data_IF_786867571916
#
_entry.id   IF_786867571916
#
_cell.length_a   1.000
_cell.length_b   1.000
_cell.length_c   1.000
_cell.angle_alpha   90.00
_cell.angle_beta   90.00
_cell.angle_gamma   90.00
#
_symmetry.space_group_name_H-M   'P 1'
#
loop_
_entity.id
_entity.type
_entity.pdbx_description
1 polymer ?
#
# COMPACT_ATOMS: atom_id res chain seq x y z
N UNK A 1 -23.57 -25.42 -12.34
CA UNK A 1 -24.27 -24.21 -12.01
C UNK A 1 -24.08 -23.36 -11.31
N UNK A 2 -22.81 -22.52 -11.72
CA UNK A 2 -22.51 -21.44 -10.15
C UNK A 2 -23.48 -20.86 -10.29
N UNK A 3 -24.18 -20.23 -9.21
CA UNK A 3 -25.30 -19.33 -8.95
C UNK A 3 -24.14 -18.06 -9.15
N UNK A 4 -24.36 -17.01 -9.93
CA UNK A 4 -24.34 -15.49 -9.79
C UNK A 4 -24.26 -15.47 -8.50
N UNK A 5 -23.90 -15.00 -7.75
CA UNK A 5 -24.10 -14.57 -6.08
C UNK A 5 -23.98 -12.80 -6.10
N UNK A 6 -25.26 -11.88 -6.50
CA UNK A 6 -25.13 -10.46 -6.43
C UNK A 6 -24.36 -9.83 -5.50
N UNK A 7 -23.89 -8.58 -5.66
CA UNK A 7 -23.01 -7.77 -4.89
C UNK A 7 -24.01 -7.39 -3.67
N UNK A 8 -23.41 -7.39 -2.72
CA UNK A 8 -24.50 -6.51 -1.60
C UNK A 8 -24.46 -5.08 -2.00
N UNK A 9 -25.97 -5.11 -1.52
CA UNK A 9 -27.05 -4.17 -1.55
C UNK A 9 -26.30 -2.91 -1.21
N UNK A 10 -25.79 -2.65 -0.54
CA UNK A 10 -24.26 -1.46 -0.37
C UNK A 10 -23.44 -0.98 -1.45
N UNK A 11 -22.76 -1.94 -2.08
CA UNK A 11 -22.35 -1.48 -3.10
C UNK A 11 -22.70 -0.76 -4.38
N UNK A 12 -22.37 0.63 -4.48
CA UNK A 12 -22.45 1.26 -5.63
C UNK A 12 -22.74 0.96 -7.06
N UNK A 13 -24.28 1.14 -7.80
CA UNK A 13 -24.13 0.59 -9.20
C UNK A 13 -23.32 1.76 -10.02
N UNK A 14 -22.99 1.38 -11.50
CA UNK A 14 -22.43 2.00 -12.21
C UNK A 14 -23.13 3.57 -12.37
N UNK A 15 -24.24 3.33 -12.64
CA UNK A 15 -25.02 4.85 -12.99
C UNK A 15 -24.68 5.53 -11.56
N UNK A 16 -24.70 4.83 -10.03
CA UNK A 16 -24.66 5.73 -8.89
C UNK A 16 -23.08 6.81 -9.07
N UNK A 17 -22.27 5.80 -9.69
CA UNK A 17 -20.85 6.53 -9.90
C UNK A 17 -20.48 5.89 -8.06
N UNK A 18 -18.97 6.73 -8.02
CA UNK A 18 -18.21 6.92 -6.96
C UNK A 18 -19.05 7.14 -5.59
N UNK A 19 -19.84 6.63 -4.59
CA UNK A 19 -20.52 7.10 -3.26
C UNK A 19 -20.21 7.37 -2.15
N UNK A 20 -20.28 8.31 -1.16
CA UNK A 20 -19.94 8.02 -0.01
C UNK A 20 -20.63 7.38 0.71
N UNK A 21 -20.47 6.52 2.09
CA UNK A 21 -21.29 5.17 2.26
C UNK A 21 -20.52 5.46 3.82
N UNK A 22 -21.79 5.46 5.01
CA UNK A 22 -21.32 5.34 5.95
C UNK A 22 -20.54 4.13 6.79
N UNK A 23 -19.44 4.10 7.21
CA UNK A 23 -18.79 3.30 8.35
C UNK A 23 -19.48 3.16 9.58
N UNK A 24 -19.62 1.53 10.05
CA UNK A 24 -20.22 1.35 10.92
C UNK A 24 -21.38 0.46 10.64
N UNK A 25 -22.15 0.20 9.40
CA UNK A 25 -23.21 0.27 9.05
C UNK A 25 -23.09 -1.29 8.53
N UNK A 26 -21.75 -1.12 7.24
CA UNK A 26 -21.87 -2.48 6.50
C UNK A 26 -20.72 -2.90 6.51
N UNK A 27 -19.59 -2.00 6.56
CA UNK A 27 -18.21 -2.21 7.01
C UNK A 27 -17.31 -1.52 8.38
N UNK A 28 -16.53 -1.59 8.46
CA UNK A 28 -16.07 -0.36 9.24
C UNK A 28 -14.57 -0.61 7.95
N UNK A 29 -13.50 0.63 8.08
CA UNK A 29 -12.32 1.10 7.54
C UNK A 29 -11.17 1.19 7.63
N UNK A 30 -10.31 -0.19 7.10
CA UNK A 30 -8.58 0.44 7.67
C UNK A 30 -8.11 0.66 6.44
N UNK A 31 -7.21 1.75 6.96
CA UNK A 31 -6.40 2.76 5.59
C UNK A 31 -4.93 2.40 5.97
N UNK A 32 -4.10 2.44 4.99
CA UNK A 32 -2.88 2.45 5.32
C UNK A 32 -1.56 3.37 3.94
N UNK A 33 -0.60 3.60 4.15
CA UNK A 33 -0.24 4.22 2.72
C UNK A 33 0.35 3.44 1.89
N UNK A 34 0.25 3.59 0.53
CA UNK A 34 0.80 3.17 0.03
C UNK A 34 1.69 1.85 0.14
N UNK A 35 2.80 1.76 0.71
CA UNK A 35 4.43 1.05 0.70
C UNK A 35 3.58 0.06 1.50
N UNK A 36 2.58 0.40 2.70
CA UNK A 36 2.62 -0.89 3.98
C UNK A 36 1.13 -1.58 3.09
N UNK A 37 0.75 -0.94 2.20
CA UNK A 37 -0.74 -1.48 2.32
C UNK A 37 -0.27 -2.53 0.62
N UNK A 38 0.43 -2.32 -0.40
CA UNK A 38 1.40 -3.08 -0.68
C UNK A 38 2.02 -4.21 -0.44
N UNK A 39 2.51 -3.91 0.69
CA UNK A 39 3.50 -5.34 1.71
C UNK A 39 2.35 -5.94 2.70
N UNK A 40 1.24 -5.70 2.57
CA UNK A 40 -0.30 -6.29 3.57
C UNK A 40 -0.42 -7.09 2.52
N UNK A 41 -1.12 -6.73 1.37
CA UNK A 41 -1.58 -7.27 0.18
C UNK A 41 -0.94 -8.58 0.35
N UNK A 42 0.29 -8.43 -0.51
CA UNK A 42 0.80 -9.29 -0.58
C UNK A 42 1.20 -10.63 0.37
N UNK A 43 1.29 -10.11 1.53
CA UNK A 43 0.94 -11.19 2.57
C UNK A 43 -0.65 -11.97 2.98
N UNK A 44 -0.92 -11.25 2.77
CA UNK A 44 -2.65 -11.35 2.82
C UNK A 44 -2.88 -12.65 1.73
N UNK A 45 -2.68 -12.69 0.70
CA UNK A 45 -2.90 -13.16 -0.64
C UNK A 45 -4.69 -13.71 -0.02
N UNK A 46 -5.04 -14.29 -0.43
CA UNK A 46 -6.47 -14.88 -0.33
C UNK A 46 -7.66 -14.29 0.52
N UNK A 47 -6.89 -13.95 1.91
CA UNK A 47 -7.48 -13.34 3.01
C UNK A 47 -7.91 -11.80 2.78
N UNK A 48 -7.14 -11.54 1.65
CA UNK A 48 -7.89 -10.09 1.37
C UNK A 48 -9.01 -9.74 0.50
N UNK A 49 -9.73 -8.96 1.28
CA UNK A 49 -10.84 -8.08 0.61
C UNK A 49 -10.55 -7.69 -0.26
N UNK A 50 -12.10 -6.64 -0.62
CA UNK A 50 -11.79 -5.61 -1.87
C UNK A 50 -11.24 -4.52 -1.27
N UNK A 51 -10.19 -3.57 -2.05
CA UNK A 51 -9.28 -2.47 -1.74
C UNK A 51 -9.23 -1.30 -2.08
N UNK A 52 -9.72 -0.64 -1.69
CA UNK A 52 -9.89 0.68 -2.50
C UNK A 52 -8.43 1.52 -2.48
N UNK A 53 -8.04 2.46 -3.45
CA UNK A 53 -6.98 2.97 -3.87
C UNK A 53 -7.96 4.17 -3.80
N UNK A 54 -7.12 5.46 -2.75
CA UNK A 54 -7.21 6.81 -3.22
C UNK A 54 -5.97 7.25 -3.33
N UNK A 55 -5.89 7.86 -4.81
CA UNK A 55 -5.11 8.46 -5.48
C UNK A 55 -4.15 9.39 -4.86
N UNK A 56 -5.32 10.58 -4.44
CA UNK A 56 -5.06 11.48 -3.70
C UNK A 56 -4.97 11.79 -2.51
N UNK A 57 -4.81 10.74 -1.71
CA UNK A 57 -4.37 11.02 -0.33
C UNK A 57 -3.26 9.79 -0.12
N UNK A 58 -2.93 9.00 -1.23
CA UNK A 58 -1.80 7.89 -1.30
C UNK A 58 -2.08 6.84 -0.49
N UNK A 59 -3.36 6.77 -0.08
CA UNK A 59 -3.67 5.77 0.55
C UNK A 59 -4.10 4.55 0.24
N UNK A 60 -4.80 3.36 0.69
CA UNK A 60 -5.57 2.41 0.75
C UNK A 60 -6.39 1.67 1.99
N UNK A 61 -7.31 1.67 1.08
CA UNK A 61 -8.49 1.07 2.02
C UNK A 61 -9.02 -0.10 2.15
N UNK A 62 -8.89 -1.02 3.40
CA UNK A 62 -9.49 -2.61 3.55
C UNK A 62 -11.17 -2.13 3.76
N UNK A 63 -11.65 -2.73 3.61
CA UNK A 63 -13.11 -2.99 3.96
C UNK A 63 -13.42 -3.95 5.33
N UNK A 64 -13.57 -4.16 6.62
CA UNK A 64 -13.73 -4.99 7.47
C UNK A 64 -15.08 -5.27 8.33
N UNK A 65 -15.20 -5.80 8.69
CA UNK A 65 -16.12 -5.95 9.87
C UNK A 65 -16.42 -5.22 10.86
N UNK A 66 -17.83 -5.26 11.01
CA UNK A 66 -18.29 -3.65 11.97
C UNK A 66 -17.55 -4.53 13.39
N UNK A 67 -17.23 -3.63 13.43
CA UNK A 67 -16.38 -3.48 14.99
C UNK A 67 -15.46 -4.08 15.45
N UNK A 68 -14.73 -4.85 14.13
CA UNK A 68 -13.44 -5.48 14.27
C UNK A 68 -12.23 -5.12 14.57
N UNK A 69 -12.07 -3.24 14.28
CA UNK A 69 -11.06 -2.86 14.02
C UNK A 69 -11.17 -1.47 15.20
N UNK A 70 -12.29 -1.65 16.23
CA UNK A 70 -12.49 -0.83 17.46
C UNK A 70 -10.99 -0.42 18.44
N UNK A 71 -10.45 -1.43 18.47
CA UNK A 71 -9.30 -1.39 19.52
C UNK A 71 -8.58 -1.16 19.07
N UNK A 72 -8.00 -1.40 17.32
CA UNK A 72 -6.66 -1.69 17.12
C UNK A 72 -6.11 0.09 17.24
N UNK A 73 -4.74 -0.14 17.41
CA UNK A 73 -3.86 1.06 17.72
C UNK A 73 -2.27 0.50 17.13
N UNK A 74 -2.70 1.20 16.04
CA UNK A 74 -1.29 0.87 14.69
C UNK A 74 -0.82 2.36 14.33
N UNK A 75 0.76 2.23 14.58
CA UNK A 75 1.37 3.34 14.12
C UNK A 75 0.84 3.98 12.57
N UNK A 76 0.34 4.88 11.86
CA UNK A 76 0.45 5.07 10.38
C UNK A 76 -0.53 3.98 10.16
N UNK A 77 -2.11 3.75 10.55
CA UNK A 77 -2.96 3.41 10.24
C UNK A 77 -4.08 3.88 10.92
N UNK A 78 -4.93 4.33 9.88
CA UNK A 78 -6.30 4.97 10.41
C UNK A 78 -7.34 3.94 10.28
N UNK A 79 -8.20 3.77 11.28
CA UNK A 79 -9.43 3.28 11.53
C UNK A 79 -10.60 4.29 11.18
N UNK A 80 -11.80 4.14 10.47
CA UNK A 80 -12.97 4.67 10.50
C UNK A 80 -14.05 3.91 10.73
N UNK A 81 -14.71 3.96 11.82
CA UNK A 81 -15.94 2.99 12.42
C UNK A 81 -17.17 4.22 11.97
N UNK A 82 -18.03 3.89 12.94
CA UNK A 82 -19.72 4.24 13.58
C UNK A 82 -19.46 6.54 13.39
N UNK A 83 -19.97 6.91 11.97
CA UNK A 83 -20.18 8.12 12.49
C UNK A 83 -18.97 8.45 11.30
N UNK A 84 -18.12 8.12 10.65
CA UNK A 84 -17.48 8.31 9.70
C UNK A 84 -18.02 8.00 8.25
N UNK A 85 -17.18 8.22 6.86
CA UNK A 85 -17.66 7.91 5.75
C UNK A 85 -16.93 8.01 5.03
N UNK A 86 -16.58 6.54 4.25
CA UNK A 86 -15.82 6.62 2.64
C UNK A 86 -16.42 6.53 1.41
N UNK A 87 -15.73 7.05 0.55
CA UNK A 87 -16.01 6.90 -0.66
C UNK A 87 -15.70 6.05 -1.37
N UNK A 88 -17.19 4.56 -1.95
CA UNK A 88 -16.99 3.81 -2.43
C UNK A 88 -17.01 3.27 -3.68
N UNK A 89 -16.61 3.02 -5.04
CA UNK A 89 -16.66 3.17 -6.07
C UNK A 89 -17.26 1.83 -6.63
N UNK A 90 -17.90 2.30 -7.71
CA UNK A 90 -18.95 0.70 -8.35
C UNK A 90 -17.93 -0.52 -8.44
N UNK A 91 -18.52 -1.56 -8.83
CA UNK A 91 -17.39 -2.90 -8.76
C UNK A 91 -16.53 -2.48 -9.97
N UNK A 92 -17.03 -2.15 -10.82
CA UNK A 92 -15.88 -2.60 -12.22
C UNK A 92 -15.26 -0.99 -12.50
N UNK A 93 -15.35 -0.09 -11.45
CA UNK A 93 -14.21 1.25 -11.14
C UNK A 93 -12.60 0.84 -10.86
N UNK A 94 -11.90 0.56 -11.65
CA UNK A 94 -10.15 0.03 -11.41
C UNK A 94 -9.21 1.06 -11.48
N UNK A 95 -9.97 1.92 -13.24
CA UNK A 95 -8.76 2.65 -13.99
C UNK A 95 -9.24 4.59 -13.20
N UNK A 96 -8.11 5.70 -13.44
CA UNK A 96 -8.70 6.73 -13.77
C UNK A 96 -8.01 7.46 -12.23
N UNK A 97 -8.33 8.99 -12.07
CA UNK A 97 -7.29 9.80 -11.10
C UNK A 97 -8.40 9.67 -10.19
N UNK A 98 -9.81 9.25 -9.50
CA UNK A 98 -10.52 9.24 -8.95
C UNK A 98 -10.46 8.19 -7.64
N UNK A 99 -10.60 7.92 -6.64
CA UNK A 99 -10.83 6.87 -6.11
C UNK A 99 -11.55 5.60 -6.86
N UNK A 100 -11.39 4.39 -6.76
CA UNK A 100 -10.85 3.45 -7.29
C UNK A 100 -10.66 2.33 -6.68
N UNK A 101 -10.86 0.93 -7.48
CA UNK A 101 -10.78 -0.84 -6.64
C UNK A 101 -9.40 -0.71 -7.37
N UNK A 102 -8.42 -1.04 -6.19
CA UNK A 102 -7.03 -1.62 -6.35
C UNK A 102 -8.08 -3.31 -6.50
N UNK A 103 -8.01 -3.84 -5.42
CA UNK A 103 -8.79 -5.29 -5.51
C UNK A 103 -10.26 -5.47 -5.70
N UNK A 104 -10.76 -5.27 -7.03
CA UNK A 104 -12.61 -5.71 -7.08
C UNK A 104 -13.17 -6.11 -6.35
N UNK A 105 -14.35 -5.92 -5.72
CA UNK A 105 -15.45 -7.08 -4.97
C UNK A 105 -15.28 -8.36 -5.33
N UNK A 106 -15.28 -9.30 -4.46
CA UNK A 106 -15.65 -10.33 -4.95
C UNK A 106 -16.76 -11.20 -3.90
N UNK A 107 -16.78 -12.65 -4.47
CA UNK A 107 -17.76 -13.38 -2.98
C UNK A 107 -17.59 -13.48 -1.74
N UNK A 108 -16.74 -13.02 -1.86
CA UNK A 108 -15.72 -12.39 0.23
C UNK A 108 -15.73 -11.20 -0.20
N UNK A 109 -16.60 -10.19 0.19
CA UNK A 109 -17.13 -8.89 0.17
C UNK A 109 -16.22 -8.03 1.64
N UNK A 110 -15.74 -8.98 2.32
CA UNK A 110 -14.97 -7.86 3.56
C UNK A 110 -13.58 -8.84 3.83
N UNK A 111 -12.31 -8.07 3.58
CA UNK A 111 -11.10 -8.61 4.56
C UNK A 111 -11.09 -9.27 6.09
N UNK A 112 -10.35 -10.51 6.04
CA UNK A 112 -10.18 -11.11 7.07
C UNK A 112 -9.53 -10.31 8.52
N UNK A 113 -10.05 -9.31 9.28
CA UNK A 113 -9.41 -8.63 9.78
C UNK A 113 -8.61 -8.93 10.45
N UNK A 114 -8.72 -10.06 11.44
CA UNK A 114 -7.40 -10.62 12.34
C UNK A 114 -6.44 -11.06 11.51
N UNK A 115 -6.24 -11.32 9.99
CA UNK A 115 -5.21 -11.09 9.11
C UNK A 115 -4.71 -10.05 9.33
N UNK A 116 -5.57 -9.20 8.79
CA UNK A 116 -5.01 -7.85 8.50
C UNK A 116 -4.65 -7.19 9.40
N UNK A 117 -5.06 -7.40 10.67
CA UNK A 117 -4.42 -6.93 11.98
C UNK A 117 -2.35 -7.32 12.25
N UNK A 118 -2.39 -8.45 11.97
CA UNK A 118 -1.39 -9.47 12.47
C UNK A 118 -0.35 -8.78 11.05
N UNK A 119 -0.89 -8.63 9.91
CA UNK A 119 0.19 -8.40 9.30
C UNK A 119 0.65 -6.50 9.12
N UNK A 120 -0.60 -6.20 9.03
CA UNK A 120 -0.15 -4.61 9.24
C UNK A 120 0.98 -4.15 10.90
N UNK A 121 0.50 -5.00 11.91
CA UNK A 121 1.30 -4.93 12.80
C UNK A 121 2.71 -5.20 12.38
N UNK A 122 3.65 -6.10 11.68
CA UNK A 122 4.65 -6.36 10.89
C UNK A 122 4.91 -5.25 10.20
N UNK A 123 4.61 -4.60 9.30
CA UNK A 123 5.00 -3.68 8.38
C UNK A 123 4.86 -2.25 8.72
N UNK A 124 3.95 -2.01 9.87
CA UNK A 124 4.43 -0.76 10.55
C UNK A 124 5.49 -0.63 11.32
N UNK A 125 5.79 -2.00 12.43
CA UNK A 125 7.06 -2.01 12.90
C UNK A 125 8.39 -1.76 12.99
N UNK A 126 8.27 -1.92 11.16
CA UNK A 126 9.41 -1.33 10.68
C UNK A 126 10.26 0.04 10.02
N UNK A 127 8.80 0.79 10.86
CA UNK A 127 8.90 2.07 10.80
C UNK A 127 9.02 3.00 9.66
N UNK A 128 8.14 4.14 9.20
CA UNK A 128 8.73 5.03 7.99
C UNK A 128 9.84 5.17 7.57
N UNK A 129 10.70 3.87 7.42
CA UNK A 129 11.84 3.67 6.45
C UNK A 129 10.90 3.91 5.24
N UNK A 130 11.79 5.70 4.14
CA UNK A 130 11.57 5.96 2.46
C UNK A 130 11.43 4.34 2.27
N UNK A 131 10.23 4.38 1.01
CA UNK A 131 9.72 3.23 0.56
C UNK A 131 10.86 3.28 -0.48
N UNK A 132 11.15 1.84 -0.34
CA UNK A 132 12.76 1.72 -0.48
C UNK A 132 13.54 2.20 -1.38
N UNK A 133 13.98 3.12 -1.70
CA UNK A 133 14.57 3.77 -2.55
C UNK A 133 15.91 2.71 -3.03
N UNK A 134 15.10 2.18 -4.36
CA UNK A 134 15.24 0.62 -4.45
C UNK A 134 17.02 0.19 -4.27
N UNK A 135 17.21 -0.71 -3.31
CA UNK A 135 18.11 -1.53 -2.55
C UNK A 135 18.26 -3.03 -3.00
N UNK A 136 19.19 -3.12 -3.64
CA UNK A 136 19.65 -4.72 -4.43
C UNK A 136 19.81 -5.58 -3.32
N UNK A 137 19.34 -6.90 -3.32
CA UNK A 137 19.27 -8.21 -2.52
C UNK A 137 21.06 -7.66 -1.44
N UNK A 138 21.99 -7.88 -2.22
CA UNK A 138 23.11 -7.30 -1.42
C UNK A 138 23.16 -6.20 0.05
N UNK A 139 22.45 -4.56 -0.81
CA UNK A 139 22.22 -3.88 0.50
C UNK A 139 20.99 -3.97 1.40
N UNK A 140 20.49 -4.92 0.69
CA UNK A 140 19.20 -5.31 1.62
C UNK A 140 19.62 -6.26 2.76
N UNK A 141 20.32 -6.82 2.69
CA UNK A 141 21.29 -7.94 4.06
C UNK A 141 22.40 -7.63 4.54
N UNK A 142 22.85 -5.98 4.24
CA UNK A 142 24.01 -5.87 4.81
C UNK A 142 25.62 -6.81 4.45
N UNK A 143 25.03 -7.80 3.90
CA UNK A 143 26.30 -8.85 3.17
C UNK A 143 27.86 -8.28 2.50
N UNK A 144 28.04 -6.42 2.08
CA UNK A 144 28.73 -6.21 1.61
C UNK A 144 29.56 -5.35 2.18
N UNK A 145 31.06 -4.74 2.21
CA UNK A 145 31.63 -3.76 2.83
C UNK A 145 31.55 -2.30 1.74
N UNK A 146 31.40 -2.88 0.17
CA UNK A 146 31.35 -1.62 -0.33
C UNK A 146 30.75 -1.67 -1.46
N UNK A 147 29.80 -1.02 -2.08
CA UNK A 147 28.84 -0.64 -2.92
C UNK A 147 29.27 -1.26 -4.22
N UNK A 148 29.53 -2.19 -4.82
CA UNK A 148 29.38 -2.64 -6.89
C UNK A 148 28.38 -1.70 -7.73
N UNK A 149 26.71 -1.61 -6.99
CA UNK A 149 25.43 -1.07 -7.79
C UNK A 149 25.43 0.58 -7.64
N UNK A 150 26.48 1.59 -7.61
CA UNK A 150 26.16 2.51 -7.62
C UNK A 150 25.89 3.25 -8.58
N UNK A 151 26.04 2.66 -10.09
CA UNK A 151 25.87 3.07 -11.36
C UNK A 151 24.99 2.46 -11.99
N UNK A 152 23.88 3.25 -12.37
CA UNK A 152 22.82 2.37 -13.11
C UNK A 152 23.35 2.70 -14.66
N UNK A 153 23.01 1.15 -15.31
CA UNK A 153 23.09 1.08 -16.82
C UNK A 153 22.04 1.62 -17.56
N UNK A 154 22.78 1.96 -18.39
CA UNK A 154 21.29 3.31 -19.35
C UNK A 154 20.10 2.67 -19.63
N UNK A 155 19.46 3.29 -19.70
CA UNK A 155 17.82 2.65 -19.68
C UNK A 155 18.18 2.02 -21.29
N UNK A 156 17.04 0.98 -21.33
CA UNK A 156 16.41 0.73 -22.77
C UNK A 156 15.93 1.85 -23.78
N UNK A 157 16.27 1.62 -25.19
CA UNK A 157 15.45 2.37 -25.79
C UNK A 157 13.47 2.46 -25.63
N UNK A 158 13.00 3.50 -25.86
CA UNK A 158 11.31 3.15 -25.42
C UNK A 158 10.75 3.01 -24.06
N UNK A 159 11.39 2.85 -23.09
CA UNK A 159 11.36 1.96 -22.30
C UNK A 159 11.09 3.21 -20.97
N UNK A 160 10.04 3.98 -20.86
CA UNK A 160 9.93 4.97 -18.88
C UNK A 160 10.60 4.24 -17.98
N UNK A 161 11.97 4.74 -17.71
CA UNK A 161 12.41 4.08 -16.28
C UNK A 161 12.63 5.25 -15.19
N UNK A 162 12.39 5.12 -14.00
CA UNK A 162 12.00 5.54 -13.23
C UNK A 162 14.02 5.12 -12.65
N UNK A 163 14.48 5.90 -11.84
CA UNK A 163 15.80 5.67 -11.40
C UNK A 163 15.33 6.35 -9.83
N UNK A 164 15.74 5.47 -8.79
CA UNK A 164 15.75 5.60 -7.57
C UNK A 164 16.97 5.68 -6.81
N UNK A 165 17.26 6.60 -6.68
CA UNK A 165 18.49 6.93 -5.82
C UNK A 165 18.70 5.90 -4.49
N UNK A 166 19.75 4.77 -4.10
CA UNK A 166 19.98 4.55 -3.13
C UNK A 166 20.51 5.13 -2.02
N UNK A 167 19.67 5.49 -0.95
CA UNK A 167 19.56 5.58 0.52
C UNK A 167 20.25 5.21 1.41
N UNK A 168 21.64 4.59 1.38
CA UNK A 168 21.78 3.74 2.71
C UNK A 168 23.48 4.45 3.19
N UNK A 169 23.44 4.68 4.31
CA UNK A 169 24.62 5.46 4.93
C UNK A 169 26.15 5.15 4.27
N UNK A 170 26.52 3.70 3.61
CA UNK A 170 27.33 4.16 2.74
C UNK A 170 27.51 4.84 1.42
N UNK A 171 26.59 5.57 1.33
CA UNK A 171 26.74 7.20 0.51
C UNK A 171 27.01 8.31 1.71
N UNK A 172 26.46 7.92 2.51
CA UNK A 172 27.06 9.55 3.28
C UNK A 172 28.27 9.55 4.41
N UNK A 173 29.00 8.28 4.23
CA UNK A 173 30.38 8.10 4.01
C UNK A 173 31.22 8.33 2.87
N UNK A 174 30.69 8.08 1.69
CA UNK A 174 31.25 9.04 0.62
C UNK A 174 31.29 10.20 -0.05
N UNK A 175 30.36 11.06 0.65
CA UNK A 175 29.98 12.40 0.59
C UNK A 175 31.18 13.42 1.33
N UNK A 176 32.03 12.90 1.98
CA UNK A 176 32.88 13.71 2.46
C UNK A 176 33.33 15.17 2.14
N UNK A 177 33.60 15.97 2.12
CA UNK A 177 34.22 16.98 1.21
C UNK A 177 35.67 16.38 0.98
N UNK A 178 35.92 16.58 -0.61
CA UNK A 178 36.91 16.18 -1.00
C UNK A 178 38.40 16.63 -0.23
N UNK A 179 38.80 15.98 0.18
CA UNK A 179 39.70 15.91 0.72
C UNK A 179 40.76 15.92 -0.86
N UNK A 180 41.32 16.86 -1.44
CA UNK A 180 42.37 16.94 -2.44
C UNK A 180 43.50 16.62 -1.38
N UNK A 181 43.91 15.48 -2.30
CA UNK A 181 45.94 15.51 -1.14
C UNK A 181 46.52 15.60 -2.77
N UNK A 182 46.98 16.75 -2.96
CA UNK A 182 48.07 16.78 -3.77
C UNK A 182 49.35 16.09 -4.06
N UNK A 183 50.13 15.87 -4.97
CA UNK A 183 51.17 15.40 -5.25
C UNK A 183 51.60 14.31 -3.86
N UNK A 184 52.71 13.22 -4.84
CA UNK A 184 54.12 13.33 -5.34
C UNK A 184 54.01 12.49 -6.76
#
# INVERSE_FOLDING_TARGET
MQRDVPFPAWLPTAEQGPRPLPCGRWFDVVGAGGAESARAIARLGERTGPVIHHPAEHAMFWLVPVGSADLWRLPGITVLGTGERLTVPPPNRTEGPCVRWLIPPRRRCLTEAAALHHVLKVVTASGHRTPDAYRTVECHTGAHRLCTKAVAPPPPAGIPVIYLACDCGCHERAVGPGRDRLAS
#
